data_IF_114898455670
#
_entry.id   IF_114898455670
#
_cell.length_a   1.000
_cell.length_b   1.000
_cell.length_c   1.000
_cell.angle_alpha   90.00
_cell.angle_beta   90.00
_cell.angle_gamma   90.00
#
_symmetry.space_group_name_H-M   'P 1'
#
loop_
_entity.id
_entity.type
_entity.pdbx_description
1 polymer ?
#
# COMPACT_ATOMS: atom_id res chain seq x y z
N UNK A 1 -18.63 -0.28 -10.93
CA UNK A 1 -18.29 -1.43 -10.92
C UNK A 1 -17.15 -0.82 -12.30
N UNK A 2 -16.11 -1.21 -12.06
CA UNK A 2 -15.38 -0.58 -13.66
C UNK A 2 -15.77 -1.87 -14.89
N UNK A 3 -15.69 -0.84 -15.94
CA UNK A 3 -15.90 -1.61 -17.33
C UNK A 3 -14.97 -1.37 -18.11
N UNK A 4 -15.13 -2.01 -19.42
CA UNK A 4 -13.78 -1.57 -20.37
C UNK A 4 -14.14 0.27 -20.57
N UNK A 5 -15.07 0.49 -20.53
CA UNK A 5 -15.42 1.72 -21.35
C UNK A 5 -14.85 2.82 -20.73
N UNK A 6 -14.49 2.50 -19.32
CA UNK A 6 -14.64 3.58 -18.44
C UNK A 6 -13.09 3.41 -18.22
N UNK A 7 -12.33 2.19 -17.67
CA UNK A 7 -10.93 2.07 -17.93
C UNK A 7 -10.12 2.76 -19.58
N UNK A 8 -10.98 2.48 -20.40
CA UNK A 8 -10.36 3.24 -22.26
C UNK A 8 -10.30 4.40 -21.43
N UNK A 9 -11.01 5.17 -21.24
CA UNK A 9 -11.52 6.52 -21.20
C UNK A 9 -10.43 7.36 -19.76
N UNK A 10 -10.53 6.59 -18.90
CA UNK A 10 -9.01 6.84 -17.52
C UNK A 10 -7.85 6.70 -18.56
N UNK A 11 -7.38 4.92 -19.23
CA UNK A 11 -5.89 5.28 -19.84
C UNK A 11 -5.73 6.31 -20.74
N UNK A 12 -6.63 6.95 -21.53
CA UNK A 12 -6.48 7.91 -22.29
C UNK A 12 -6.19 9.02 -21.87
N UNK A 13 -7.24 9.66 -20.90
CA UNK A 13 -6.64 10.48 -20.23
C UNK A 13 -5.96 10.89 -19.25
N UNK A 14 -5.18 9.68 -18.34
CA UNK A 14 -4.59 9.61 -17.60
C UNK A 14 -2.93 10.19 -18.02
N UNK A 15 -2.39 9.35 -19.34
CA UNK A 15 -1.58 9.58 -20.48
C UNK A 15 -1.08 11.19 -20.83
N UNK A 16 -2.52 11.75 -21.15
CA UNK A 16 -2.27 12.97 -21.60
C UNK A 16 -2.28 14.13 -20.21
N UNK A 17 -2.65 13.86 -19.35
CA UNK A 17 -2.91 14.22 -17.96
C UNK A 17 -1.50 15.27 -17.85
N UNK A 18 -1.34 15.91 -17.77
CA UNK A 18 -0.09 17.32 -17.26
C UNK A 18 -0.01 16.95 -15.67
N UNK A 19 1.01 17.03 -15.41
CA UNK A 19 1.48 17.28 -13.53
C UNK A 19 1.52 18.59 -13.17
N UNK A 20 1.01 19.30 -12.45
CA UNK A 20 0.67 20.33 -11.96
C UNK A 20 1.60 20.33 -10.53
N UNK A 21 2.90 20.95 -10.39
CA UNK A 21 3.64 20.76 -9.54
C UNK A 21 3.09 21.67 -8.07
N UNK A 22 3.19 21.43 -6.94
CA UNK A 22 2.66 22.17 -5.83
C UNK A 22 3.41 22.81 -5.27
N UNK A 23 3.77 24.22 -5.17
CA UNK A 23 5.02 24.82 -4.45
C UNK A 23 4.60 24.10 -3.21
N UNK A 24 5.77 23.95 -2.71
CA UNK A 24 6.60 23.59 -1.70
C UNK A 24 5.73 24.38 0.06
N UNK A 25 5.50 23.90 0.64
CA UNK A 25 4.86 24.27 2.21
C UNK A 25 6.62 25.84 2.52
N UNK A 26 5.65 26.84 3.04
CA UNK A 26 7.21 27.66 3.32
C UNK A 26 7.78 26.77 4.24
N UNK A 27 8.96 26.74 4.43
CA UNK A 27 10.07 26.18 5.04
C UNK A 27 9.75 26.77 6.45
N UNK A 28 9.02 25.88 7.31
CA UNK A 28 9.07 26.68 8.62
C UNK A 28 9.89 26.01 9.67
N UNK A 29 11.13 25.93 9.24
CA UNK A 29 12.87 25.27 10.01
C UNK A 29 12.66 24.31 10.31
N UNK A 30 11.78 22.79 10.25
CA UNK A 30 11.56 21.85 10.84
C UNK A 30 11.54 20.59 9.39
N UNK A 31 12.41 20.45 9.60
CA UNK A 31 12.77 19.20 8.17
C UNK A 31 11.82 17.75 9.00
N UNK A 32 10.84 17.88 8.50
CA UNK A 32 9.79 16.96 8.50
C UNK A 32 9.79 15.51 7.49
N UNK A 33 10.13 14.48 8.10
CA UNK A 33 10.17 13.41 6.78
C UNK A 33 8.99 12.94 6.77
N UNK A 34 8.72 13.13 5.01
CA UNK A 34 7.26 12.97 4.19
C UNK A 34 6.98 11.54 4.63
N UNK A 35 6.68 10.88 5.34
CA UNK A 35 6.00 9.77 5.43
C UNK A 35 7.65 8.80 5.15
N UNK A 36 8.79 8.59 5.67
CA UNK A 36 9.52 7.94 5.35
C UNK A 36 10.95 8.66 3.98
N UNK A 37 10.00 9.76 3.37
CA UNK A 37 10.98 10.29 2.20
C UNK A 37 11.92 11.51 3.16
N UNK A 38 13.35 11.96 2.49
CA UNK A 38 13.72 12.82 3.15
C UNK A 38 13.30 14.40 2.51
N UNK A 39 13.64 15.99 3.04
CA UNK A 39 13.12 16.16 2.60
C UNK A 39 13.64 16.87 1.04
N UNK A 40 13.26 17.30 0.13
CA UNK A 40 13.89 17.44 -1.56
C UNK A 40 14.04 16.40 -1.99
N UNK A 41 14.01 15.09 -1.24
CA UNK A 41 14.29 14.28 -2.66
C UNK A 41 13.03 14.38 -3.64
N UNK A 42 11.90 14.47 -3.35
CA UNK A 42 10.86 14.74 -3.96
C UNK A 42 9.59 15.57 -4.00
N UNK A 43 9.51 16.65 -5.08
CA UNK A 43 8.24 17.86 -4.48
C UNK A 43 7.15 17.36 -5.12
N UNK A 44 5.50 17.29 -4.30
CA UNK A 44 4.05 17.46 -4.09
C UNK A 44 3.94 17.83 -5.71
N UNK A 45 3.15 17.23 -6.25
CA UNK A 45 2.19 17.70 -7.44
C UNK A 45 0.87 17.28 -7.39
N UNK A 46 0.14 17.45 -8.20
CA UNK A 46 -1.59 17.28 -8.16
C UNK A 46 -1.45 16.94 -9.87
N UNK A 47 -2.33 15.55 -9.94
CA UNK A 47 -2.85 15.47 -11.50
C UNK A 47 -4.48 15.41 -11.59
N UNK A 48 -4.91 16.14 -12.70
CA UNK A 48 -6.83 16.71 -12.85
C UNK A 48 -6.89 15.70 -14.13
N UNK A 49 -7.94 14.81 -14.11
CA UNK A 49 -8.54 14.43 -14.79
C UNK A 49 -9.59 14.84 -15.45
N UNK A 50 -9.87 15.47 -16.61
CA UNK A 50 -10.91 15.79 -18.11
C UNK A 50 -12.39 15.79 -16.89
N UNK A 51 -12.94 16.30 -17.09
CA UNK A 51 -14.87 16.26 -16.68
C UNK A 51 -15.14 14.58 -17.38
N UNK A 52 -15.61 14.10 -16.47
CA UNK A 52 -16.55 12.58 -16.80
C UNK A 52 -15.32 11.71 -16.59
N UNK A 53 -14.32 11.77 -16.33
CA UNK A 53 -13.14 10.75 -16.43
C UNK A 53 -13.02 10.81 -14.71
N UNK A 54 -13.35 9.12 -14.41
CA UNK A 54 -13.05 8.94 -12.80
C UNK A 54 -11.57 7.60 -12.52
N UNK A 55 -11.33 8.38 -11.53
CA UNK A 55 -10.06 7.07 -11.14
C UNK A 55 -10.49 5.98 -10.60
N UNK A 56 -9.32 4.84 -11.19
CA UNK A 56 -9.66 3.74 -11.15
C UNK A 56 -10.09 3.21 -9.24
N UNK A 57 -9.47 3.78 -8.49
CA UNK A 57 -10.19 4.15 -7.26
C UNK A 57 -11.45 4.42 -6.79
N UNK A 58 -12.33 5.39 -7.66
CA UNK A 58 -13.47 5.50 -7.25
C UNK A 58 -14.58 4.59 -7.29
N UNK A 59 -14.53 3.49 -7.06
CA UNK A 59 -15.84 2.12 -6.92
C UNK A 59 -17.14 2.66 -6.21
N UNK A 60 -17.71 3.80 -5.56
CA UNK A 60 -18.75 4.03 -4.99
C UNK A 60 -19.72 4.60 -5.90
N UNK A 61 -21.31 4.51 -6.26
CA UNK A 61 -21.86 4.97 -7.05
C UNK A 61 -21.93 6.55 -7.08
N UNK A 62 -22.22 6.72 -8.69
CA UNK A 62 -22.25 7.91 -9.28
C UNK A 62 -22.77 9.25 -8.53
N UNK A 63 -24.46 8.80 -7.91
CA UNK A 63 -24.98 9.13 -7.69
C UNK A 63 -25.43 10.92 -6.67
N UNK A 64 -24.30 10.57 -5.81
CA UNK A 64 -24.16 11.52 -4.30
C UNK A 64 -22.79 12.16 -3.96
N UNK A 65 -21.83 11.98 -5.30
CA UNK A 65 -20.35 13.17 -4.54
C UNK A 65 -20.03 13.65 -5.48
N UNK A 66 -19.89 14.71 -5.72
CA UNK A 66 -18.60 15.67 -6.41
C UNK A 66 -16.93 14.58 -6.37
N UNK A 67 -17.07 13.60 -6.44
CA UNK A 67 -15.68 12.88 -6.51
C UNK A 67 -14.62 13.80 -7.10
N UNK A 68 -13.72 13.54 -6.44
CA UNK A 68 -12.18 14.60 -7.08
C UNK A 68 -11.67 14.21 -8.54
N UNK A 69 -11.55 15.02 -9.29
CA UNK A 69 -11.11 14.87 -10.48
C UNK A 69 -9.28 14.89 -9.96
N UNK A 70 -8.78 15.04 -8.91
CA UNK A 70 -7.57 15.28 -8.52
C UNK A 70 -6.76 14.01 -7.74
N UNK A 71 -5.81 14.02 -7.87
CA UNK A 71 -5.53 12.90 -7.70
C UNK A 71 -3.91 14.11 -6.53
N UNK A 72 -3.66 13.91 -5.23
CA UNK A 72 -2.17 14.44 -4.76
C UNK A 72 -1.58 13.32 -5.13
N UNK A 73 -0.37 13.49 -6.15
CA UNK A 73 1.07 12.84 -5.97
C UNK A 73 2.37 13.02 -4.95
N UNK A 74 2.20 12.76 -3.73
CA UNK A 74 3.09 12.65 -2.82
C UNK A 74 4.31 12.10 -3.19
N UNK A 75 5.44 12.75 -2.77
CA UNK A 75 7.17 12.60 -2.67
C UNK A 75 7.48 11.03 -2.53
N UNK A 76 6.55 10.43 -1.93
CA UNK A 76 6.90 8.71 -1.51
C UNK A 76 6.11 7.70 -2.71
N UNK A 77 5.34 8.02 -3.74
CA UNK A 77 4.85 7.86 -5.09
C UNK A 77 6.10 7.91 -6.01
N UNK A 78 6.86 8.48 -6.09
CA UNK A 78 8.20 8.44 -7.18
C UNK A 78 9.13 7.84 -6.58
N UNK A 79 9.64 8.11 -5.40
CA UNK A 79 10.54 7.11 -4.76
C UNK A 79 9.64 5.67 -4.60
N UNK A 80 9.07 5.53 -4.28
CA UNK A 80 8.64 3.67 -4.71
C UNK A 80 8.49 3.57 -5.94
N UNK A 81 8.10 4.64 -7.17
CA UNK A 81 8.17 4.21 -8.07
C UNK A 81 9.53 3.69 -8.88
N UNK A 82 10.26 4.72 -8.88
CA UNK A 82 11.95 4.43 -8.74
C UNK A 82 12.30 2.96 -8.98
N UNK A 83 12.12 2.50 -7.03
CA UNK A 83 12.59 1.60 -6.43
C UNK A 83 12.13 0.31 -7.17
N UNK A 84 10.63 0.25 -7.13
CA UNK A 84 9.73 -1.07 -7.86
C UNK A 84 10.03 -1.21 -9.49
N UNK A 85 10.12 0.33 -10.49
CA UNK A 85 11.05 -0.48 -11.43
C UNK A 85 12.51 -0.69 -11.58
N UNK A 86 13.42 -0.08 -11.07
CA UNK A 86 14.90 -0.64 -10.81
C UNK A 86 14.99 -1.85 -10.43
N UNK A 87 13.42 -2.60 -10.05
CA UNK A 87 14.03 -3.66 -9.36
C UNK A 87 13.47 -4.98 -10.45
N UNK A 88 12.36 -4.58 -11.05
CA UNK A 88 11.68 -5.55 -12.01
C UNK A 88 12.20 -5.43 -13.28
N UNK A 89 13.05 -4.44 -13.73
CA UNK A 89 13.95 -4.18 -14.69
C UNK A 89 15.35 -4.63 -15.09
N UNK A 90 15.81 -5.18 -13.40
CA UNK A 90 16.92 -6.23 -13.15
C UNK A 90 17.39 -6.89 -14.37
N UNK A 91 18.01 -6.89 -14.69
CA UNK A 91 18.12 -7.82 -16.41
C UNK A 91 18.57 -9.92 -15.93
N UNK A 92 19.53 -9.05 -14.46
CA UNK A 92 20.26 -10.93 -14.93
C UNK A 92 19.03 -11.33 -13.57
N UNK A 93 18.05 -11.07 -12.97
CA UNK A 93 17.31 -12.19 -12.38
C UNK A 93 15.80 -12.61 -13.68
N UNK A 94 15.26 -13.37 -14.06
CA UNK A 94 14.46 -13.81 -14.68
C UNK A 94 13.30 -13.42 -13.93
N UNK A 95 13.14 -13.75 -12.79
CA UNK A 95 11.72 -13.22 -11.91
C UNK A 95 11.71 -12.69 -10.86
N UNK A 96 11.07 -11.77 -10.94
CA UNK A 96 11.66 -10.21 -10.22
C UNK A 96 10.10 -10.07 -9.65
N UNK A 97 9.09 -9.77 -8.76
CA UNK A 97 8.36 -9.24 -8.21
C UNK A 97 8.32 -8.34 -7.24
N UNK A 98 7.87 -7.22 -7.34
CA UNK A 98 7.88 -6.14 -6.40
C UNK A 98 6.69 -5.95 -5.43
N UNK A 99 6.16 -6.60 -4.42
CA UNK A 99 5.32 -6.02 -3.75
C UNK A 99 5.08 -4.70 -2.76
N UNK A 100 4.40 -3.89 -2.74
CA UNK A 100 3.63 -2.66 -2.68
C UNK A 100 2.67 -3.44 -1.25
N UNK A 101 3.02 -3.41 0.35
CA UNK A 101 2.15 -3.45 0.87
C UNK A 101 2.00 -2.25 1.88
N UNK A 102 1.32 -1.89 3.17
CA UNK A 102 1.16 -1.26 4.09
C UNK A 102 -0.20 -1.30 4.29
N UNK A 103 -0.47 -0.09 5.74
CA UNK A 103 -1.93 -0.40 6.21
C UNK A 103 -2.78 0.34 5.14
N UNK A 104 -4.50 -0.21 5.23
CA UNK A 104 -5.57 -0.07 4.32
C UNK A 104 -5.48 1.70 4.31
N UNK A 105 -5.91 1.92 3.02
CA UNK A 105 -6.25 3.27 2.78
C UNK A 105 -5.07 4.33 3.09
N UNK A 106 -4.19 3.89 2.56
CA UNK A 106 -2.49 4.93 2.72
C UNK A 106 -2.33 5.27 0.81
N UNK A 107 -3.03 4.83 0.24
CA UNK A 107 -3.00 5.32 -1.06
C UNK A 107 -2.76 4.39 -2.41
N UNK A 108 -2.57 3.07 -1.61
CA UNK A 108 -1.45 1.78 -2.89
C UNK A 108 -2.51 1.68 -4.14
N UNK A 109 -3.90 1.74 -3.96
CA UNK A 109 -4.96 1.74 -5.39
C UNK A 109 -4.60 3.10 -5.97
N UNK A 110 -4.34 4.00 -5.42
CA UNK A 110 -3.89 5.08 -6.12
C UNK A 110 -2.47 5.31 -6.56
N UNK A 111 -1.56 5.10 -5.60
CA UNK A 111 -0.20 5.22 -6.73
C UNK A 111 -0.59 3.96 -8.01
N UNK A 112 -0.87 2.52 -8.19
CA UNK A 112 -1.33 1.94 -9.37
C UNK A 112 -1.93 3.13 -10.13
N UNK A 113 -2.37 3.68 -10.26
CA UNK A 113 -2.58 4.85 -11.35
C UNK A 113 -1.70 6.34 -11.62
N UNK A 114 -0.96 5.99 -10.79
CA UNK A 114 0.59 6.77 -10.62
C UNK A 114 1.81 6.29 -11.75
N UNK A 115 1.81 4.81 -11.48
CA UNK A 115 2.75 3.62 -12.19
C UNK A 115 2.22 3.53 -13.67
N UNK A 116 0.66 3.44 -13.80
CA UNK A 116 0.23 3.28 -15.25
C UNK A 116 0.75 4.98 -16.19
N UNK A 117 0.21 5.82 -15.17
CA UNK A 117 0.93 7.26 -15.87
C UNK A 117 2.30 7.39 -16.58
N UNK A 118 2.80 6.46 -15.04
CA UNK A 118 4.48 6.61 -16.15
C UNK A 118 4.70 5.47 -17.05
N UNK A 119 4.67 4.60 -16.96
CA UNK A 119 3.93 3.14 -18.26
C UNK A 119 3.47 4.15 -19.51
N UNK A 120 2.87 4.73 -19.40
CA UNK A 120 2.34 5.21 -20.62
C UNK A 120 2.94 6.32 -21.39
N UNK A 121 3.76 6.76 -20.47
CA UNK A 121 3.99 8.07 -20.94
C UNK A 121 6.03 7.76 -21.56
N UNK A 122 5.83 6.33 -21.41
CA UNK A 122 7.62 5.95 -21.89
C UNK A 122 7.50 6.16 -23.61
N UNK A 123 8.90 6.53 -24.18
CA UNK A 123 8.92 6.48 -25.37
C UNK A 123 8.43 5.24 -26.12
N UNK A 124 8.35 4.09 -25.21
CA UNK A 124 7.91 2.66 -26.18
C UNK A 124 7.08 2.18 -24.93
N UNK A 125 6.08 2.44 -25.06
CA UNK A 125 4.78 1.68 -24.02
C UNK A 125 4.59 0.62 -23.65
N UNK A 126 5.06 -0.40 -22.79
CA UNK A 126 5.00 -1.57 -22.73
C UNK A 126 3.31 -2.26 -22.70
N UNK A 127 3.09 -3.47 -23.23
CA UNK A 127 1.88 -3.59 -22.72
C UNK A 127 1.56 -4.12 -21.41
N UNK A 128 0.78 -3.81 -20.49
CA UNK A 128 0.07 -3.78 -19.44
C UNK A 128 -0.88 -5.03 -19.23
N UNK A 129 -1.35 -5.66 -18.30
CA UNK A 129 -1.87 -6.50 -17.49
C UNK A 129 -2.27 -6.08 -16.77
N UNK A 130 -3.75 -5.15 -15.99
CA UNK A 130 -4.23 -4.71 -15.03
C UNK A 130 -5.26 -5.67 -14.16
N UNK A 131 -5.01 -6.08 -13.41
CA UNK A 131 -5.71 -6.13 -12.20
C UNK A 131 -6.26 -5.81 -11.05
N UNK A 132 -7.33 -4.91 -10.91
CA UNK A 132 -7.58 -4.09 -10.08
C UNK A 132 -9.36 -4.32 -9.53
N UNK A 133 -9.89 -4.34 -8.11
CA UNK A 133 -10.97 -3.91 -7.79
C UNK A 133 -12.16 -4.57 -8.69
N UNK A 134 -11.74 -5.91 -9.05
CA UNK A 134 -12.45 -7.23 -9.71
C UNK A 134 -12.66 -7.34 -11.27
N UNK A 135 -11.59 -6.01 -12.13
CA UNK A 135 -11.88 -5.89 -13.15
C UNK A 135 -10.49 -6.34 -13.68
N UNK A 136 -10.48 -7.43 -14.52
CA UNK A 136 -9.24 -7.56 -15.54
C UNK A 136 -8.86 -7.46 -16.73
N UNK A 137 -8.09 -6.89 -17.28
CA UNK A 137 -7.91 -6.25 -18.63
C UNK A 137 -6.14 -5.87 -19.26
N UNK A 138 -5.97 -6.40 -20.48
CA UNK A 138 -5.17 -5.94 -21.12
C UNK A 138 -4.82 -4.50 -22.03
N UNK A 139 -4.09 -3.42 -21.37
CA UNK A 139 -3.61 -2.40 -22.32
C UNK A 139 -3.07 -2.68 -23.26
N UNK A 140 -2.39 -2.52 -24.63
CA UNK A 140 -2.11 -2.33 -25.42
C UNK A 140 -1.32 -1.34 -25.74
N UNK A 141 0.09 -1.33 -26.19
CA UNK A 141 1.18 -0.56 -26.25
C UNK A 141 0.86 1.21 -26.62
N UNK A 142 -0.38 0.64 -28.16
CA UNK A 142 -1.09 1.83 -28.39
C UNK A 142 -2.51 2.83 -27.06
N UNK A 143 -2.63 1.72 -26.08
CA UNK A 143 -3.94 2.34 -25.09
C UNK A 143 -4.63 1.47 -25.47
N UNK A 144 -5.15 0.69 -26.54
CA UNK A 144 -6.38 -0.03 -26.16
C UNK A 144 -6.46 -1.07 -25.06
N UNK A 145 -7.64 -1.20 -24.63
CA UNK A 145 -8.30 -2.01 -23.83
C UNK A 145 -8.97 -2.80 -24.27
N UNK A 146 -8.59 -3.93 -23.77
CA UNK A 146 -9.33 -5.51 -23.94
C UNK A 146 -9.44 -6.08 -22.34
N UNK A 147 -10.86 -6.15 -22.19
CA UNK A 147 -11.12 -6.67 -20.79
C UNK A 147 -11.22 -8.65 -21.07
N UNK A 148 -10.79 -9.13 -19.77
CA UNK A 148 -10.38 -10.55 -20.17
C UNK A 148 -11.09 -11.24 -18.40
N UNK A 149 -10.82 -12.71 -18.60
CA UNK A 149 -11.30 -13.63 -17.32
C UNK A 149 -9.50 -14.01 -16.67
N UNK A 150 -9.53 -14.23 -15.68
CA UNK A 150 -8.60 -14.18 -14.85
C UNK A 150 -8.40 -15.90 -15.25
N UNK A 151 -7.24 -16.04 -15.00
CA UNK A 151 -7.03 -17.63 -15.40
C UNK A 151 -7.26 -17.89 -16.44
N UNK A 152 -7.64 -17.29 -17.35
CA UNK A 152 -7.73 -18.15 -18.99
C UNK A 152 -7.11 -16.77 -19.99
N UNK A 153 -7.60 -15.02 -19.95
CA UNK A 153 -7.28 -14.39 -21.06
C UNK A 153 -5.61 -13.95 -20.45
N UNK A 154 -4.87 -13.92 -21.57
CA UNK A 154 -3.84 -12.93 -21.54
C UNK A 154 -2.47 -13.75 -21.02
N UNK A 155 -3.12 -15.06 -20.81
CA UNK A 155 -1.86 -15.81 -20.57
C UNK A 155 -0.26 -15.67 -21.11
N UNK A 156 -0.20 -15.67 -22.71
CA UNK A 156 1.14 -15.08 -23.34
C UNK A 156 1.46 -14.11 -23.15
N UNK A 157 0.76 -12.93 -22.80
CA UNK A 157 1.13 -11.69 -22.14
C UNK A 157 1.50 -11.96 -21.17
N UNK A 158 1.64 -12.67 -20.32
CA UNK A 158 2.00 -12.93 -19.10
C UNK A 158 3.28 -13.65 -19.07
N UNK A 159 3.11 -14.30 -19.85
CA UNK A 159 4.58 -15.31 -20.10
C UNK A 159 5.25 -14.35 -20.84
N UNK A 160 5.25 -13.19 -20.91
CA UNK A 160 6.43 -11.92 -21.39
C UNK A 160 7.08 -11.11 -20.91
N UNK A 161 7.87 -11.00 -20.56
CA UNK A 161 9.07 -10.02 -19.75
C UNK A 161 8.65 -8.60 -19.97
N UNK A 162 8.57 -8.34 -21.71
CA UNK A 162 8.33 -6.97 -21.56
C UNK A 162 6.79 -6.52 -21.57
N UNK A 163 5.83 -7.65 -20.87
CA UNK A 163 5.04 -7.44 -20.10
C UNK A 163 4.79 -6.97 -19.42
N UNK A 164 3.85 -5.67 -18.39
CA UNK A 164 4.02 -5.26 -16.96
C UNK A 164 2.96 -5.78 -16.09
N UNK A 165 2.65 -6.41 -15.28
CA UNK A 165 1.66 -6.68 -14.38
C UNK A 165 1.43 -5.92 -13.47
N UNK A 166 0.40 -5.45 -13.37
CA UNK A 166 -0.18 -4.63 -12.29
C UNK A 166 -1.07 -5.27 -11.70
N UNK A 167 -0.86 -5.61 -10.45
CA UNK A 167 -2.32 -6.51 -9.37
C UNK A 167 -2.70 -5.68 -8.37
N UNK A 168 -3.96 -5.53 -8.04
CA UNK A 168 -4.35 -5.08 -6.46
C UNK A 168 -5.00 -6.03 -6.10
N UNK A 169 -4.10 -6.75 -5.17
CA UNK A 169 -4.64 -8.15 -4.32
C UNK A 169 -5.31 -8.28 -3.10
N UNK A 170 -6.45 -6.61 -3.05
CA UNK A 170 -7.55 -6.50 -2.36
C UNK A 170 -8.44 -6.81 -2.03
N UNK A 171 -8.39 -7.49 -3.48
CA UNK A 171 -9.97 -7.53 -4.19
C UNK A 171 -9.63 -9.15 -4.59
N UNK A 172 -8.98 -9.87 -4.43
CA UNK A 172 -8.87 -11.32 -4.91
C UNK A 172 -8.60 -12.01 -3.78
N UNK A 173 -9.84 -13.10 -3.09
CA UNK A 173 -9.71 -13.93 -1.91
C UNK A 173 -8.49 -15.05 -2.33
N UNK A 174 -8.07 -14.98 -3.65
CA UNK A 174 -7.69 -16.36 -3.91
C UNK A 174 -6.57 -15.58 -5.16
N UNK A 175 -5.51 -14.98 -5.63
CA UNK A 175 -4.25 -15.00 -5.89
C UNK A 175 -3.61 -16.38 -5.79
N UNK A 176 -4.11 -17.49 -6.13
CA UNK A 176 -2.81 -18.34 -6.05
C UNK A 176 -1.59 -17.89 -7.06
N UNK A 177 -1.52 -17.22 -7.03
CA UNK A 177 0.18 -16.38 -8.07
C UNK A 177 0.74 -17.92 -8.37
N UNK A 178 0.29 -18.91 -8.30
CA UNK A 178 0.80 -20.83 -8.20
C UNK A 178 0.61 -20.48 -9.79
N UNK A 179 0.99 -19.75 -10.68
CA UNK A 179 1.24 -20.38 -12.06
C UNK A 179 2.99 -19.79 -12.49
N UNK A 180 3.51 -20.80 -12.13
CA UNK A 180 4.87 -21.10 -12.77
C UNK A 180 5.34 -20.17 -14.50
N UNK A 181 4.33 -19.99 -14.95
CA UNK A 181 4.31 -19.23 -16.29
C UNK A 181 4.49 -17.93 -16.10
N UNK A 182 4.31 -17.44 -15.14
CA UNK A 182 4.61 -15.75 -15.02
C UNK A 182 5.60 -15.30 -15.18
N UNK A 183 6.22 -14.19 -16.43
CA UNK A 183 7.46 -14.15 -16.46
C UNK A 183 7.40 -12.44 -16.82
N UNK A 184 6.42 -11.74 -16.36
CA UNK A 184 6.22 -10.14 -16.44
C UNK A 184 6.49 -9.36 -15.64
N UNK A 185 7.18 -8.26 -16.08
CA UNK A 185 7.40 -7.60 -14.54
C UNK A 185 6.29 -7.09 -13.72
N UNK A 186 6.49 -7.55 -12.88
CA UNK A 186 5.49 -7.74 -11.55
C UNK A 186 5.24 -6.91 -10.56
N UNK A 187 4.00 -6.21 -10.42
CA UNK A 187 4.05 -5.14 -9.30
C UNK A 187 2.77 -5.24 -8.60
N UNK A 188 2.86 -5.93 -7.33
CA UNK A 188 2.04 -6.14 -6.94
C UNK A 188 1.13 -5.68 -5.55
N UNK A 189 0.39 -4.87 -5.03
CA UNK A 189 -0.04 -4.01 -4.14
C UNK A 189 -1.00 -4.71 -3.19
N UNK A 190 -0.57 -5.23 -2.21
CA UNK A 190 -1.44 -6.20 -0.98
C UNK A 190 -1.42 -5.45 0.57
N UNK A 191 -2.94 -5.98 0.97
CA UNK A 191 -2.95 -5.36 2.32
C UNK A 191 -1.66 -6.20 2.99
N UNK A 192 -1.46 -5.84 4.28
CA UNK A 192 -0.48 -6.58 5.04
C UNK A 192 -0.69 -7.88 5.43
N UNK A 193 -1.95 -8.56 5.58
CA UNK A 193 -2.29 -9.96 5.59
C UNK A 193 -2.02 -10.84 4.09
N UNK A 194 -2.03 -10.32 3.24
CA UNK A 194 -1.93 -10.82 1.63
C UNK A 194 -0.64 -11.21 1.72
N UNK A 195 0.38 -10.35 1.97
CA UNK A 195 1.98 -10.65 1.84
C UNK A 195 2.80 -11.81 2.17
N UNK A 196 1.93 -12.37 3.64
CA UNK A 196 2.55 -13.65 4.07
C UNK A 196 2.14 -15.01 2.65
N UNK A 197 0.82 -14.88 2.95
CA UNK A 197 0.43 -16.20 1.65
C UNK A 197 0.53 -16.21 0.17
N UNK A 198 1.46 -15.43 0.12
CA UNK A 198 2.29 -15.04 -1.44
C UNK A 198 3.64 -15.69 -1.35
N UNK A 199 4.52 -16.11 -0.51
CA UNK A 199 5.16 -17.20 -0.48
C UNK A 199 5.55 -18.20 -0.37
N UNK A 200 4.51 -19.12 -1.05
CA UNK A 200 4.37 -20.73 -1.07
C UNK A 200 5.57 -21.39 -1.07
N UNK A 201 5.75 -22.50 -1.20
CA UNK A 201 7.00 -23.16 -1.31
C UNK A 201 7.74 -23.46 -2.67
N UNK A 202 7.07 -23.66 -3.42
CA UNK A 202 7.08 -23.43 -4.89
C UNK A 202 7.16 -22.08 -5.49
N UNK A 203 7.26 -21.14 -4.54
CA UNK A 203 7.69 -19.40 -5.30
C UNK A 203 8.75 -19.00 -6.14
N UNK A 204 9.47 -19.47 -7.11
CA UNK A 204 10.50 -18.84 -7.03
C UNK A 204 10.79 -17.41 -7.62
N UNK A 205 9.78 -16.79 -7.73
CA UNK A 205 9.90 -15.68 -7.90
C UNK A 205 10.99 -14.68 -6.21
N UNK A 206 11.92 -14.14 -6.86
CA UNK A 206 12.88 -13.11 -6.08
C UNK A 206 11.47 -11.81 -5.75
N UNK A 207 10.84 -11.59 -4.50
CA UNK A 207 10.27 -11.03 -4.13
C UNK A 207 10.79 -9.59 -3.42
N UNK A 208 10.60 -8.12 -4.00
CA UNK A 208 11.01 -6.81 -2.68
C UNK A 208 9.78 -6.40 -2.80
N UNK A 209 9.85 -6.75 -1.19
CA UNK A 209 8.58 -5.81 0.03
C UNK A 209 9.26 -4.90 0.10
N UNK A 210 8.25 -3.92 -0.54
CA UNK A 210 8.35 -1.85 0.25
C UNK A 210 7.00 -1.96 0.81
N UNK A 211 6.50 -0.60 1.96
CA UNK A 211 5.85 -0.47 2.26
C UNK A 211 5.41 0.74 2.27
N UNK A 212 4.07 1.07 1.98
CA UNK A 212 3.62 2.27 1.63
C UNK A 212 3.72 3.25 2.91
N UNK A 213 4.44 4.44 2.74
CA UNK A 213 4.27 5.10 4.37
C UNK A 213 2.90 5.86 4.56
N UNK A 214 2.91 5.59 5.87
CA UNK A 214 1.42 6.89 6.22
C UNK A 214 2.09 8.15 6.03
N UNK A 215 0.73 8.67 5.67
CA UNK A 215 0.20 9.94 5.84
C UNK A 215 0.77 10.70 6.55
N UNK A 216 2.15 11.95 6.28
CA UNK A 216 2.32 13.14 7.73
C UNK A 216 1.29 14.58 7.73
N UNK A 217 0.78 14.76 8.64
CA UNK A 217 -0.45 15.54 9.00
C UNK A 217 0.09 16.98 7.87
N UNK A 218 1.51 16.74 7.36
CA UNK A 218 1.88 18.32 6.56
C UNK A 218 1.35 17.69 5.03
N UNK A 219 1.40 16.30 5.14
CA UNK A 219 1.05 15.51 3.40
C UNK A 219 -0.73 15.76 3.12
N UNK A 220 -1.08 15.44 4.30
CA UNK A 220 -2.59 15.84 4.58
C UNK A 220 -3.13 16.80 4.40
N UNK A 221 -2.95 18.18 5.02
CA UNK A 221 -2.89 19.43 5.23
C UNK A 221 -3.01 20.10 3.48
N UNK A 222 -2.04 19.56 2.95
CA UNK A 222 -1.41 19.97 1.53
C UNK A 222 -2.67 19.14 0.60
N UNK A 223 -2.72 17.81 0.88
CA UNK A 223 -4.02 17.20 -0.02
C UNK A 223 -5.36 17.87 0.14
N UNK A 224 -5.55 18.34 1.39
CA UNK A 224 -7.03 18.25 2.09
C UNK A 224 -7.17 19.89 1.51
N UNK A 225 -6.38 21.26 0.75
CA UNK A 225 -5.97 22.42 0.30
C UNK A 225 -6.00 21.77 -0.90
N UNK A 226 -5.77 21.12 -1.50
CA UNK A 226 -5.79 20.64 -3.02
C UNK A 226 -6.77 19.83 -3.56
N UNK A 227 -7.21 19.11 -3.31
CA UNK A 227 -7.76 17.75 -3.32
C UNK A 227 -9.83 18.27 -2.81
N UNK A 228 -9.38 18.17 -1.06
CA UNK A 228 -11.03 18.19 -0.53
C UNK A 228 -11.26 19.35 0.10
N UNK A 229 -10.86 20.05 -0.60
CA UNK A 229 -10.90 21.66 0.75
C UNK A 229 -12.37 22.42 0.77
N UNK A 230 -13.39 22.10 -0.53
CA UNK A 230 -14.87 22.11 -0.47
C UNK A 230 -15.33 20.83 1.23
N UNK A 231 -14.93 19.79 0.46
CA UNK A 231 -15.37 18.55 1.76
C UNK A 231 -14.93 18.43 3.00
N UNK A 232 -14.07 18.76 3.79
CA UNK A 232 -13.63 18.56 4.71
C UNK A 232 -12.36 19.46 4.88
N UNK A 233 -13.02 19.97 6.64
CA UNK A 233 -12.54 21.29 7.22
C UNK A 233 -11.28 20.88 7.91
N UNK A 234 -10.15 22.34 8.21
CA UNK A 234 -9.05 22.00 8.78
C UNK A 234 -9.74 21.03 9.69
N UNK A 235 -10.33 21.47 11.02
CA UNK A 235 -10.84 21.03 11.84
C UNK A 235 -11.28 19.37 12.04
N UNK A 236 -11.83 19.42 11.09
CA UNK A 236 -12.57 17.56 10.77
C UNK A 236 -11.04 16.85 10.83
N UNK A 237 -10.06 17.39 9.75
CA UNK A 237 -9.00 16.80 9.29
C UNK A 237 -7.83 16.34 10.83
N UNK A 238 -7.87 17.38 11.63
CA UNK A 238 -7.44 17.14 12.93
C UNK A 238 -7.26 15.91 13.84
N UNK A 239 -9.43 16.17 13.55
CA UNK A 239 -9.72 15.24 14.76
C UNK A 239 -9.77 14.00 13.98
N UNK A 240 -9.66 13.60 12.70
CA UNK A 240 -9.73 12.49 12.27
C UNK A 240 -8.45 11.78 12.48
N UNK A 241 -6.97 12.19 12.24
CA UNK A 241 -6.12 12.39 12.43
C UNK A 241 -5.76 11.55 13.95
N UNK A 242 -6.46 12.54 15.14
CA UNK A 242 -6.15 11.74 16.12
C UNK A 242 -6.61 10.06 16.27
N UNK A 243 -7.76 9.96 15.35
CA UNK A 243 -7.87 8.60 15.76
C UNK A 243 -7.45 8.02 14.44
N UNK A 244 -7.20 8.34 13.35
CA UNK A 244 -7.39 7.19 12.42
C UNK A 244 -5.34 7.52 11.98
N UNK A 245 -4.82 8.33 12.41
CA UNK A 245 -3.23 9.04 12.40
C UNK A 245 -3.12 8.91 10.51
N UNK A 246 -2.36 9.01 9.75
CA UNK A 246 -1.96 9.22 8.66
C UNK A 246 -2.39 8.28 7.31
N UNK A 247 -3.37 8.09 7.96
CA UNK A 247 -4.57 6.90 6.88
C UNK A 247 -5.61 7.82 6.39
N UNK A 248 -5.37 8.60 4.48
CA UNK A 248 -5.81 9.43 3.95
C UNK A 248 -7.22 8.95 3.74
N UNK A 249 -7.56 7.30 3.62
CA UNK A 249 -8.81 7.18 3.39
C UNK A 249 -9.65 7.83 4.56
N UNK A 250 -9.37 7.43 5.86
CA UNK A 250 -10.24 8.02 6.85
C UNK A 250 -9.97 9.00 7.49
N UNK A 251 -8.94 10.03 6.83
CA UNK A 251 -8.97 11.41 7.32
C UNK A 251 -9.39 12.13 6.42
N UNK A 252 -9.40 11.86 5.25
CA UNK A 252 -10.25 12.76 3.84
C UNK A 252 -10.84 12.43 3.33
N UNK A 253 -10.55 11.33 2.61
CA UNK A 253 -11.96 10.40 1.79
C UNK A 253 -12.83 9.78 2.30
N UNK A 254 -13.15 9.74 3.46
CA UNK A 254 -14.82 8.86 3.78
C UNK A 254 -15.67 10.03 4.98
N UNK A 255 -16.34 10.52 4.68
CA UNK A 255 -17.24 11.07 5.66
C UNK A 255 -16.96 11.46 6.99
N UNK A 256 -16.90 12.35 7.32
CA UNK A 256 -16.65 12.44 9.36
C UNK A 256 -17.47 11.11 10.12
N UNK A 257 -18.82 11.18 10.02
CA UNK A 257 -19.64 10.21 10.49
C UNK A 257 -19.04 8.60 10.44
N UNK A 258 -19.05 8.39 9.28
CA UNK A 258 -18.74 7.23 8.91
C UNK A 258 -17.40 6.72 9.19
N UNK A 259 -16.22 7.36 8.99
CA UNK A 259 -15.10 7.40 9.61
C UNK A 259 -14.98 7.45 10.87
N UNK A 260 -16.36 7.92 11.81
CA UNK A 260 -15.90 7.42 13.17
C UNK A 260 -16.80 6.58 13.42
N UNK A 261 -17.63 6.10 13.06
CA UNK A 261 -18.45 4.51 12.74
C UNK A 261 -17.48 3.68 12.75
N UNK A 262 -16.97 3.55 11.91
CA UNK A 262 -15.65 2.96 11.19
C UNK A 262 -14.81 2.78 12.19
N UNK A 263 -14.44 3.94 12.97
CA UNK A 263 -13.07 3.25 13.84
C UNK A 263 -13.66 2.41 15.17
N UNK A 264 -14.99 2.78 15.52
CA UNK A 264 -16.17 2.38 16.59
C UNK A 264 -15.64 0.97 16.58
N UNK A 265 -16.33 0.69 15.00
CA UNK A 265 -16.08 -0.57 14.51
C UNK A 265 -15.17 -1.80 14.47
N UNK A 266 -13.91 -0.82 14.23
CA UNK A 266 -12.79 -1.78 14.20
C UNK A 266 -12.29 -1.74 15.77
N UNK A 267 -12.44 -1.08 16.05
CA UNK A 267 -12.13 -1.47 18.18
C UNK A 267 -12.97 -2.56 18.55
N UNK A 268 -14.28 -2.49 18.29
CA UNK A 268 -15.16 -3.93 19.02
C UNK A 268 -14.54 -5.06 18.31
N UNK A 269 -13.77 -5.56 16.87
CA UNK A 269 -13.40 -6.45 15.95
C UNK A 269 -11.43 -6.56 16.61
N UNK A 270 -11.32 -5.97 17.34
CA UNK A 270 -9.20 -5.77 17.53
C UNK A 270 -9.36 -6.79 19.27
N UNK A 271 -9.37 -7.53 19.32
CA UNK A 271 -8.98 -8.06 20.24
C UNK A 271 -7.35 -8.17 20.54
N UNK A 272 -7.36 -7.60 22.07
CA UNK A 272 -5.80 -6.83 22.07
C UNK A 272 -4.86 -8.41 21.74
N UNK A 273 -5.26 -9.98 21.92
CA UNK A 273 -4.40 -10.74 21.98
C UNK A 273 -4.25 -10.80 20.55
N UNK A 274 -4.82 -10.05 19.70
CA UNK A 274 -4.61 -10.11 18.30
C UNK A 274 -3.50 -9.05 17.52
N UNK A 275 -3.98 -8.17 17.99
CA UNK A 275 -3.20 -6.63 18.43
C UNK A 275 -1.43 -7.53 18.72
N UNK A 276 -1.54 -8.08 20.18
CA UNK A 276 -0.08 -8.32 19.99
C UNK A 276 0.79 -9.27 18.85
N UNK A 277 -0.12 -10.28 18.51
CA UNK A 277 -0.06 -11.38 17.45
C UNK A 277 0.41 -10.85 16.59
N UNK A 278 -0.24 -10.11 15.88
CA UNK A 278 -0.15 -9.16 14.58
C UNK A 278 0.79 -8.11 14.82
N UNK A 279 1.42 -7.59 15.63
CA UNK A 279 2.51 -6.86 16.13
C UNK A 279 4.53 -7.56 16.61
N UNK A 280 4.04 -8.92 16.99
CA UNK A 280 4.86 -10.18 16.89
C UNK A 280 5.54 -9.88 15.69
N UNK A 281 4.56 -10.45 14.57
CA UNK A 281 4.65 -10.62 13.17
C UNK A 281 4.40 -9.92 12.36
N UNK A 282 5.26 -8.50 13.05
CA UNK A 282 5.81 -7.06 11.69
C UNK A 282 4.54 -6.26 11.01
N UNK A 283 3.36 -6.91 11.63
CA UNK A 283 1.82 -6.60 11.16
C UNK A 283 1.65 -7.30 9.56
N UNK A 284 2.59 -8.32 9.86
CA UNK A 284 1.80 -9.24 8.80
C UNK A 284 0.90 -10.62 9.68
N UNK A 285 0.20 -10.84 8.42
CA UNK A 285 -0.62 -11.78 9.33
C UNK A 285 -1.15 -12.91 8.10
N UNK A 286 -0.77 -14.15 8.90
CA UNK A 286 -1.83 -15.22 7.66
C UNK A 286 -2.96 -15.31 7.98
N UNK A 287 -3.69 -15.62 6.86
CA UNK A 287 -5.30 -15.33 7.18
C UNK A 287 -5.53 -16.61 7.89
N UNK A 288 -4.74 -17.49 7.66
CA UNK A 288 -4.76 -19.33 8.23
C UNK A 288 -4.57 -19.45 9.41
N UNK A 289 -3.57 -18.49 10.06
CA UNK A 289 -3.12 -18.77 11.52
C UNK A 289 -4.47 -18.18 12.60
N UNK A 290 -4.93 -17.57 12.30
CA UNK A 290 -6.39 -16.85 13.04
C UNK A 290 -7.69 -17.74 12.59
N UNK A 291 -7.76 -18.42 11.72
CA UNK A 291 -8.57 -19.92 11.05
C UNK A 291 -8.83 -20.80 12.05
N UNK A 292 -7.43 -21.19 12.68
CA UNK A 292 -7.23 -22.58 13.80
C UNK A 292 -7.65 -22.54 15.29
N UNK A 293 -8.05 -20.93 15.28
CA UNK A 293 -8.41 -20.51 16.96
C UNK A 293 -9.26 -20.49 17.67
N UNK A 294 -10.65 -20.13 16.19
CA UNK A 294 -12.75 -19.78 16.10
C UNK A 294 -12.90 -21.08 15.66
N UNK A 295 -13.55 -21.92 16.23
CA UNK A 295 -14.09 -23.26 15.10
C UNK A 295 -15.80 -22.31 14.49
N UNK A 296 -15.86 -20.87 14.52
CA UNK A 296 -16.96 -20.22 13.97
C UNK A 296 -16.70 -19.57 12.59
N UNK A 297 -17.34 -20.40 11.71
CA UNK A 297 -17.90 -19.88 10.48
C UNK A 297 -17.78 -18.05 9.78
N UNK A 298 -18.23 -17.54 11.06
CA UNK A 298 -18.00 -15.75 10.68
C UNK A 298 -16.81 -15.00 10.94
N UNK A 299 -15.57 -15.52 11.65
CA UNK A 299 -14.27 -14.85 12.01
C UNK A 299 -13.30 -14.53 10.48
N UNK A 300 -13.85 -14.95 9.65
CA UNK A 300 -12.91 -14.18 8.32
C UNK A 300 -13.41 -12.65 8.20
N UNK A 301 -14.65 -12.30 8.54
CA UNK A 301 -14.81 -11.11 8.27
C UNK A 301 -14.34 -10.02 9.33
N UNK A 302 -13.74 -10.56 10.66
CA UNK A 302 -14.24 -9.84 12.46
C UNK A 302 -12.51 -8.82 12.24
N UNK A 303 -11.01 -9.83 11.68
CA UNK A 303 -10.15 -9.42 12.21
C UNK A 303 -9.70 -8.36 11.02
N UNK A 304 -9.58 -9.05 9.50
CA UNK A 304 -9.69 -7.52 8.67
C UNK A 304 -10.27 -6.45 9.19
N UNK A 305 -11.64 -6.31 9.73
CA UNK A 305 -11.96 -4.77 10.21
C UNK A 305 -10.95 -4.63 11.42
N UNK A 306 -10.89 -5.21 12.08
CA UNK A 306 -9.92 -5.07 13.25
C UNK A 306 -8.66 -4.46 13.19
N UNK A 307 -8.06 -4.52 11.55
CA UNK A 307 -6.52 -5.38 11.43
C UNK A 307 -6.31 -3.53 10.15
N UNK A 308 -7.54 -2.88 10.32
CA UNK A 308 -7.22 -1.21 9.84
C UNK A 308 -6.58 -0.35 10.89
N UNK A 309 -7.24 -0.66 12.11
CA UNK A 309 -6.22 -0.13 13.26
C UNK A 309 -4.66 -0.20 13.67
N UNK A 310 -4.03 -1.23 12.92
CA UNK A 310 -2.84 -1.63 12.70
C UNK A 310 -1.79 -0.38 11.63
N UNK A 311 -1.14 -0.03 12.07
CA UNK A 311 -0.02 1.14 11.51
C UNK A 311 1.04 0.58 10.98
N UNK A 312 1.47 0.23 9.61
CA UNK A 312 2.83 -0.23 9.64
C UNK A 312 3.62 0.87 9.16
N UNK A 313 4.88 1.03 10.06
CA UNK A 313 5.95 2.36 9.83
C UNK A 313 7.36 1.72 9.24
N UNK A 314 7.70 3.05 8.08
CA UNK A 314 9.07 2.58 7.56
C UNK A 314 10.30 3.37 8.20
N UNK A 315 11.14 3.12 7.83
CA UNK A 315 12.79 3.92 8.30
C UNK A 315 12.77 4.96 7.29
N UNK A 316 13.50 6.40 8.37
CA UNK A 316 13.43 7.57 7.58
C UNK A 316 14.39 7.99 6.39
N UNK A 317 14.98 6.81 6.15
CA UNK A 317 15.74 6.63 5.17
C UNK A 317 15.51 6.37 3.46
N UNK A 318 13.93 6.64 3.36
CA UNK A 318 13.49 6.26 2.44
C UNK A 318 14.04 4.89 1.39
N UNK A 319 14.38 3.98 2.34
CA UNK A 319 14.16 2.19 1.37
C UNK A 319 12.95 1.85 1.65
N UNK A 320 12.31 2.52 2.49
CA UNK A 320 10.13 2.27 2.42
C UNK A 320 10.34 0.27 3.14
N UNK A 321 11.60 -0.04 3.60
CA UNK A 321 11.86 -0.77 4.64
C UNK A 321 10.35 -1.09 6.04
N UNK A 322 10.00 -2.31 6.31
CA UNK A 322 9.58 -2.35 7.59
C UNK A 322 10.27 -1.55 8.93
N UNK A 323 10.31 -0.66 9.34
CA UNK A 323 10.63 -0.46 10.99
C UNK A 323 10.13 -1.12 12.02
N UNK A 324 8.78 -1.25 11.96
CA UNK A 324 7.60 -1.20 12.85
C UNK A 324 6.45 -1.10 12.58
N UNK A 325 5.55 -1.68 13.67
CA UNK A 325 4.51 -1.44 13.21
C UNK A 325 3.38 -1.05 15.13
N UNK A 326 2.52 -0.34 15.35
CA UNK A 326 2.08 0.06 15.77
C UNK A 326 0.50 0.20 15.88
N UNK A 327 -0.54 0.68 16.43
CA UNK A 327 -1.86 0.80 17.15
C UNK A 327 -1.73 2.24 16.36
N UNK A 328 -2.97 2.33 15.61
CA UNK A 328 -3.20 3.67 14.78
C UNK A 328 -3.56 5.07 15.77
N UNK A 329 -3.48 5.30 16.80
CA UNK A 329 -3.61 6.12 17.96
C UNK A 329 -3.71 5.76 19.49
N UNK A 330 -2.89 6.86 20.02
CA UNK A 330 -2.95 6.30 22.03
C UNK A 330 -4.68 6.45 22.09
N UNK A 331 -5.04 7.18 21.36
CA UNK A 331 -6.48 6.80 21.71
C UNK A 331 -6.71 5.73 21.82
N UNK A 332 -6.87 5.14 20.73
CA UNK A 332 -6.90 3.30 20.23
C UNK A 332 -6.57 2.85 21.45
N UNK A 333 -4.88 2.75 21.26
CA UNK A 333 -4.34 1.99 22.58
C UNK A 333 -5.00 2.20 23.86
N UNK A 334 -5.59 3.36 24.19
CA UNK A 334 -6.39 3.89 25.65
C UNK A 334 -7.21 3.17 25.70
N UNK A 335 -8.43 2.88 25.14
CA UNK A 335 -9.21 2.38 24.92
C UNK A 335 -9.14 0.55 24.29
N UNK A 336 -8.37 0.15 23.99
CA UNK A 336 -8.27 -1.35 23.87
C UNK A 336 -7.44 -1.85 25.27
N UNK A 337 -6.78 -0.95 25.74
CA UNK A 337 -6.31 -1.27 26.92
C UNK A 337 -7.60 -1.47 28.36
N UNK A 338 -8.38 -0.55 27.84
CA UNK A 338 -9.18 0.10 29.55
C UNK A 338 -10.41 -0.73 28.96
N UNK A 339 -10.95 -1.33 27.88
CA UNK A 339 -11.92 -2.25 27.57
C UNK A 339 -12.11 -3.51 27.66
N UNK A 340 -10.57 -3.56 28.42
CA UNK A 340 -10.24 -5.49 28.93
C UNK A 340 -9.46 -5.31 30.55
N UNK A 341 -10.41 -4.93 30.98
CA UNK A 341 -9.97 -5.32 32.40
C UNK A 341 -9.41 -6.68 32.72
N UNK A 342 -9.57 -7.65 32.03
CA UNK A 342 -9.53 -9.41 32.21
C UNK A 342 -8.45 -9.41 31.68
N UNK A 343 -7.77 -8.48 30.12
CA UNK A 343 -7.00 -9.62 29.59
C UNK A 343 -5.92 -9.01 29.74
N UNK A 344 -5.74 -7.63 30.88
CA UNK A 344 -4.48 -6.83 31.29
C UNK A 344 -3.85 -8.47 32.16
N UNK A 345 -4.30 -9.25 32.79
CA UNK A 345 -4.02 -10.08 33.20
C UNK A 345 -3.17 -11.07 32.47
N UNK A 346 -3.90 -11.81 31.45
CA UNK A 346 -3.62 -12.44 30.48
C UNK A 346 -2.15 -12.11 29.06
N UNK A 347 -2.10 -10.60 29.07
CA UNK A 347 -0.87 -9.75 28.78
C UNK A 347 0.05 -10.24 30.11
N UNK A 348 0.28 -10.15 31.35
CA UNK A 348 0.87 -10.51 32.54
C UNK A 348 1.78 -11.29 31.81
N UNK A 349 0.38 -13.02 32.00
CA UNK A 349 0.70 -14.15 31.87
C UNK A 349 1.47 -14.51 30.60
N UNK A 350 1.64 -13.33 30.17
CA UNK A 350 2.23 -13.92 28.17
C UNK A 350 3.24 -12.59 27.97
N UNK A 351 4.01 -11.90 28.44
CA UNK A 351 5.30 -11.46 28.67
C UNK A 351 5.81 -12.75 29.74
N UNK A 352 5.39 -13.39 30.19
CA UNK A 352 6.19 -14.73 31.61
C UNK A 352 6.23 -15.57 30.94
N UNK A 353 5.69 -15.75 29.80
CA UNK A 353 6.06 -16.94 28.86
C UNK A 353 6.92 -16.88 27.67
N UNK A 354 8.39 -16.74 28.21
CA UNK A 354 10.02 -16.84 27.75
C UNK A 354 9.90 -18.45 26.81
N UNK A 355 9.21 -18.70 25.90
CA UNK A 355 9.58 -19.43 24.72
C UNK A 355 9.10 -19.08 23.58
N UNK A 356 9.80 -18.70 22.64
CA UNK A 356 9.29 -18.44 21.27
C UNK A 356 10.61 -18.56 21.03
N UNK A 357 11.38 -19.39 19.91
CA UNK A 357 12.36 -19.88 18.93
C UNK A 357 12.16 -18.98 17.72
N UNK A 358 12.18 -17.59 17.50
CA UNK A 358 12.14 -17.18 16.80
C UNK A 358 13.62 -16.38 17.33
N UNK A 359 14.99 -16.58 16.66
CA UNK A 359 16.48 -15.90 17.08
C UNK A 359 16.26 -14.21 16.53
N UNK A 360 16.73 -13.30 16.47
CA UNK A 360 16.50 -12.36 15.94
C UNK A 360 17.99 -12.35 15.37
N UNK A 361 18.44 -12.89 14.67
CA UNK A 361 20.19 -12.70 14.13
C UNK A 361 20.45 -12.90 12.97
N UNK A 362 19.88 -13.37 11.71
CA UNK A 362 20.52 -13.49 10.89
C UNK A 362 20.44 -12.16 9.78
N UNK A 363 20.11 -11.11 9.99
CA UNK A 363 19.98 -9.86 8.39
C UNK A 363 21.10 -8.81 8.84
N UNK A 364 21.69 -8.91 10.32
CA UNK A 364 22.80 -8.24 11.13
C UNK A 364 24.28 -9.01 10.34
N UNK A 365 24.41 -10.02 9.83
CA UNK A 365 25.03 -10.61 8.80
C UNK A 365 25.24 -10.05 7.55
N UNK A 366 24.04 -10.71 7.16
CA UNK A 366 23.72 -9.47 5.85
C UNK A 366 24.02 -8.18 5.24
N UNK A 367 23.40 -7.25 6.65
CA UNK A 367 23.87 -5.70 6.76
C UNK A 367 25.70 -5.32 6.45
N UNK A 368 26.35 -6.41 7.60
CA UNK A 368 27.36 -6.06 7.61
C UNK A 368 28.32 -6.50 6.70
N UNK A 369 27.92 -7.36 5.46
CA UNK A 369 28.67 -7.98 4.41
C UNK A 369 27.90 -7.23 3.23
N UNK A 370 27.07 -6.34 3.65
CA UNK A 370 26.48 -5.37 2.18
C UNK A 370 27.15 -4.12 2.45
N UNK A 371 27.59 -3.57 3.69
CA UNK A 371 28.10 -2.70 4.41
C UNK A 371 29.93 -2.97 3.83
N UNK A 372 30.16 -4.16 4.47
CA UNK A 372 31.89 -4.23 4.68
C UNK A 372 32.45 -4.56 2.66
N UNK A 373 31.58 -5.26 1.72
CA UNK A 373 31.44 -5.00 0.03
C UNK A 373 31.15 -3.51 -0.61
N UNK A 374 30.45 -2.84 -0.27
CA UNK A 374 30.09 -1.69 -0.94
C UNK A 374 30.63 -0.08 -0.29
N UNK A 375 31.39 -0.16 0.71
CA UNK A 375 31.31 0.82 1.32
C UNK A 375 33.08 0.67 2.30
N UNK A 376 33.53 -0.38 2.18
CA UNK A 376 35.02 0.05 2.57
C UNK A 376 36.07 -0.72 0.93
N UNK A 377 35.45 -0.83 0.28
CA UNK A 377 36.32 -0.81 -0.91
C UNK A 377 36.87 0.59 -1.78
N UNK A 378 36.12 1.86 -1.20
CA UNK A 378 36.48 3.38 -1.36
C UNK A 378 37.91 3.17 -0.57
N UNK A 379 38.09 2.38 0.56
CA UNK A 379 39.33 3.02 1.55
C UNK A 379 40.60 1.76 1.39
N UNK A 380 40.63 0.81 0.02
CA UNK A 380 41.61 -0.03 0.05
C UNK A 380 41.88 -0.37 -1.73
N UNK A 381 42.55 1.27 -2.40
CA UNK A 381 43.50 0.70 -3.27
C UNK A 381 45.08 1.34 -2.79
N UNK A 382 45.96 0.83 -2.68
CA UNK A 382 47.51 1.48 -2.53
C UNK A 382 48.01 2.74 -2.56
#
# INVERSE_FOLDING_TARGET
>A
MLDQDSVQQFVNAIAATELLPLTSEPQNGRMYSYGGVRPGSAEPAVLELPRGVHWLSDTLPAETAAYPSRLYVRPAYKVLLLLAMAFVDHPEVPHHRVMITGSSGTGKTSFISWVLRHLRRLEKPPVIILDIAGFFCRIASDGAVTAGTRGTSFRRELAVRSTVYLCDSTWADEVEFIDHEIRARTVVMAPPMHTVSTRGPLDTMRTLVLVMPLWTMAELETCRLTCYLRSVSQETLLELYQLWGGVVRWTLGTPKQEARHEFARSLEWLPFASVIQIVRNGGLVGVSDFKKQCDEDDADGDITVGARLIHMHVDSDSTFQLSGVAICSSLACSLLIGACSRQLQSAQDFVDRRDCTTEPRTMQLFFQQVQQELFERESATP
#
